data_IF_958223819117
#
_entry.id   IF_958223819117
#
_cell.length_a   1.000
_cell.length_b   1.000
_cell.length_c   1.000
_cell.angle_alpha   90.00
_cell.angle_beta   90.00
_cell.angle_gamma   90.00
#
_symmetry.space_group_name_H-M   'P 1'
#
loop_
_entity.id
_entity.type
_entity.pdbx_description
1 polymer ?
#
# COMPACT_ATOMS: atom_id res chain seq x y z
N UNK A 1 4.38 15.71 -4.75
CA UNK A 1 5.21 16.49 -4.57
C UNK A 1 5.86 16.44 -2.84
N UNK A 2 7.29 16.51 -2.92
CA UNK A 2 8.33 16.40 -1.88
C UNK A 2 8.93 16.99 -1.45
N UNK A 3 9.03 17.27 -0.39
CA UNK A 3 10.10 19.01 0.25
C UNK A 3 11.23 18.10 0.70
N UNK A 4 12.71 18.46 0.57
CA UNK A 4 13.74 18.32 1.16
C UNK A 4 13.86 18.63 2.88
N UNK A 5 14.02 18.21 4.18
CA UNK A 5 14.89 18.15 5.17
C UNK A 5 15.37 19.83 4.89
N UNK A 6 15.93 20.39 4.38
CA UNK A 6 16.45 21.85 4.53
C UNK A 6 15.29 22.99 3.76
N UNK A 7 14.49 22.76 3.07
CA UNK A 7 13.90 23.38 2.48
C UNK A 7 12.29 23.30 3.25
N UNK A 8 12.10 21.97 4.13
CA UNK A 8 10.67 22.31 4.68
C UNK A 8 10.28 23.58 5.85
N UNK A 9 12.06 23.91 6.21
CA UNK A 9 11.81 25.00 7.63
C UNK A 9 11.50 26.76 6.75
N UNK A 10 11.64 26.64 5.90
CA UNK A 10 11.23 27.99 4.87
C UNK A 10 10.13 27.86 4.47
N UNK A 11 9.33 27.03 4.51
CA UNK A 11 8.26 26.92 4.16
C UNK A 11 7.68 26.25 5.19
N UNK A 12 7.78 26.13 6.21
CA UNK A 12 6.82 25.90 7.50
C UNK A 12 4.96 26.46 7.65
N UNK A 13 5.49 27.93 7.58
CA UNK A 13 4.07 28.62 7.73
C UNK A 13 3.32 28.82 6.46
N UNK A 14 3.41 28.53 5.15
CA UNK A 14 3.02 28.71 4.04
C UNK A 14 2.29 27.32 3.77
N UNK A 15 3.15 26.19 4.46
CA UNK A 15 2.30 24.76 4.89
C UNK A 15 0.99 25.33 5.74
N UNK A 16 1.74 25.19 6.54
CA UNK A 16 0.33 25.55 8.28
C UNK A 16 -0.94 26.01 7.61
N UNK A 17 -0.98 27.23 6.73
CA UNK A 17 -1.54 27.89 6.19
C UNK A 17 -2.57 27.26 5.17
N UNK A 18 -1.74 26.93 4.44
CA UNK A 18 -2.85 25.80 3.23
C UNK A 18 -3.32 24.95 4.04
N UNK A 19 -2.91 24.49 4.91
CA UNK A 19 -3.74 22.71 5.34
C UNK A 19 -4.78 23.00 6.42
N UNK A 20 -4.63 25.07 7.14
CA UNK A 20 -6.01 25.58 7.57
C UNK A 20 -6.92 25.63 6.85
N UNK A 21 -6.66 26.43 5.67
CA UNK A 21 -7.10 26.61 4.28
C UNK A 21 -8.15 25.83 3.53
N UNK A 22 -7.18 24.61 3.32
CA UNK A 22 -7.72 23.50 3.24
C UNK A 22 -9.17 22.25 3.96
N UNK A 23 -8.74 22.87 5.53
CA UNK A 23 -9.20 21.96 6.90
C UNK A 23 -9.01 20.86 6.92
N UNK A 24 -7.42 20.17 6.42
CA UNK A 24 -6.57 19.33 6.75
C UNK A 24 -6.58 18.88 8.52
N UNK A 25 -7.93 17.87 8.42
CA UNK A 25 -7.28 17.39 10.45
C UNK A 25 -5.66 17.22 10.33
N UNK A 26 -5.50 17.70 11.34
CA UNK A 26 -3.81 17.42 12.26
C UNK A 26 -3.33 16.31 13.28
N UNK A 27 -4.50 16.09 13.49
CA UNK A 27 -4.97 15.43 15.25
C UNK A 27 -6.35 14.46 15.32
N UNK A 28 -6.02 13.74 15.90
CA UNK A 28 -7.12 12.40 16.53
C UNK A 28 -8.16 13.09 17.39
N UNK A 29 -9.54 13.01 17.60
CA UNK A 29 -10.51 13.08 18.48
C UNK A 29 -9.66 11.98 19.84
N UNK A 30 -9.61 12.70 21.18
CA UNK A 30 -9.03 11.68 22.61
C UNK A 30 -10.40 10.21 22.29
N UNK A 31 -11.48 9.88 22.36
CA UNK A 31 -12.05 9.03 22.25
C UNK A 31 -11.54 7.99 20.66
N UNK A 32 -10.90 8.33 19.76
CA UNK A 32 -10.63 7.66 18.75
C UNK A 32 -8.78 7.41 19.27
N UNK A 33 -8.12 7.84 19.55
CA UNK A 33 -6.89 7.92 20.31
C UNK A 33 -7.33 6.67 21.21
N UNK A 34 -8.50 6.69 22.08
CA UNK A 34 -8.69 5.25 23.29
C UNK A 34 -8.72 4.37 22.32
N UNK A 35 -9.99 4.62 21.54
CA UNK A 35 -9.72 3.44 20.87
C UNK A 35 -8.93 2.42 19.80
N UNK A 36 -8.33 3.38 19.21
CA UNK A 36 -6.83 2.84 19.02
C UNK A 36 -6.00 2.11 19.36
N UNK A 37 -5.85 2.46 20.59
CA UNK A 37 -4.77 1.81 21.55
C UNK A 37 -5.87 0.79 22.08
N UNK A 38 -6.59 1.02 22.07
CA UNK A 38 -7.34 -0.72 22.17
C UNK A 38 -6.92 -1.61 21.20
N UNK A 39 -7.70 -1.20 20.16
CA UNK A 39 -7.66 -2.03 18.94
C UNK A 39 -5.98 -2.52 18.77
N UNK A 40 -5.53 -1.47 18.88
CA UNK A 40 -3.91 -2.17 18.26
C UNK A 40 -3.32 -3.36 19.20
N UNK A 41 -4.18 -3.55 20.65
CA UNK A 41 -3.97 -4.82 21.67
C UNK A 41 -4.85 -5.73 21.19
N UNK A 42 -5.54 -5.87 20.18
CA UNK A 42 -5.79 -7.23 19.65
C UNK A 42 -5.04 -8.43 19.00
N UNK A 43 -5.29 -9.31 19.60
CA UNK A 43 -4.80 -10.65 19.39
C UNK A 43 -5.60 -11.07 17.74
N UNK A 44 -4.69 -11.20 16.81
CA UNK A 44 -5.75 -12.18 15.51
C UNK A 44 -6.55 -13.28 15.93
N UNK A 45 -7.71 -13.44 15.63
CA UNK A 45 -8.82 -14.68 15.92
C UNK A 45 -8.04 -16.31 15.46
N UNK A 46 -9.24 -17.02 15.56
CA UNK A 46 -9.08 -18.48 15.27
C UNK A 46 -9.56 -18.35 13.61
N UNK A 47 -10.02 -17.44 12.74
CA UNK A 47 -11.02 -16.96 11.69
C UNK A 47 -9.61 -16.64 10.77
N UNK A 48 -8.21 -16.20 11.15
CA UNK A 48 -6.40 -15.85 10.29
C UNK A 48 -6.46 -17.35 9.78
N UNK A 49 -6.61 -17.96 9.03
CA UNK A 49 -5.21 -19.29 8.66
C UNK A 49 -3.90 -18.68 8.72
N UNK A 50 -3.18 -19.87 9.08
CA UNK A 50 -1.72 -19.53 9.26
C UNK A 50 -1.09 -19.52 7.91
N UNK A 51 -0.55 -18.46 7.60
CA UNK A 51 0.07 -18.45 6.31
C UNK A 51 1.84 -17.98 6.94
N UNK A 52 2.33 -17.94 7.89
CA UNK A 52 3.37 -17.49 8.00
C UNK A 52 4.56 -18.22 7.76
N UNK A 53 4.68 -19.22 7.61
CA UNK A 53 5.42 -19.86 6.49
C UNK A 53 5.71 -19.45 5.01
N UNK A 54 4.67 -19.00 4.44
CA UNK A 54 4.75 -18.22 2.68
C UNK A 54 6.02 -16.64 3.33
N UNK A 55 6.72 -16.97 1.94
CA UNK A 55 7.51 -15.74 2.26
C UNK A 55 7.08 -14.16 1.20
N UNK A 56 6.25 -13.86 2.31
CA UNK A 56 5.65 -12.57 2.00
C UNK A 56 6.85 -11.63 2.24
N UNK A 57 6.95 -10.66 1.21
CA UNK A 57 7.89 -9.35 1.41
C UNK A 57 6.80 -7.84 1.02
N UNK A 58 7.33 -6.83 1.48
CA UNK A 58 6.91 -5.56 1.09
C UNK A 58 7.61 -4.44 0.32
N UNK A 59 7.51 -3.91 -0.39
CA UNK A 59 8.31 -3.50 -1.46
C UNK A 59 7.82 -1.96 -1.12
N UNK A 60 8.84 -0.92 -1.07
CA UNK A 60 8.09 0.16 -0.16
C UNK A 60 9.19 1.23 -0.30
N UNK A 61 9.03 2.60 -0.18
CA UNK A 61 10.08 4.08 -0.05
C UNK A 61 10.72 3.19 1.28
N UNK A 62 12.17 3.43 1.29
CA UNK A 62 13.18 2.80 2.66
C UNK A 62 12.48 3.54 3.99
N UNK A 63 12.24 4.63 3.41
CA UNK A 63 11.71 5.34 4.99
C UNK A 63 9.95 5.04 5.28
N UNK A 64 9.20 4.26 4.33
CA UNK A 64 7.73 4.32 4.88
C UNK A 64 7.98 3.24 6.07
N UNK A 65 6.76 3.40 6.99
CA UNK A 65 6.31 2.78 8.26
C UNK A 65 5.27 1.80 8.00
N UNK A 66 3.77 2.45 7.04
CA UNK A 66 2.82 2.59 6.98
C UNK A 66 2.98 1.30 5.64
N UNK A 67 3.29 0.36 5.71
CA UNK A 67 3.28 -0.88 5.34
C UNK A 67 1.98 -1.78 5.09
N UNK A 68 1.43 -1.33 4.04
CA UNK A 68 0.04 -1.82 4.16
C UNK A 68 -0.52 -2.99 2.87
N UNK A 69 0.42 -3.81 2.27
CA UNK A 69 0.97 -4.75 1.09
C UNK A 69 2.11 -5.22 1.34
N UNK A 70 1.87 -6.62 1.13
CA UNK A 70 2.74 -7.79 0.82
C UNK A 70 2.53 -8.35 -0.40
N UNK A 71 3.41 -9.18 -0.44
CA UNK A 71 3.26 -10.09 -1.75
C UNK A 71 4.36 -11.53 -1.95
N UNK A 72 3.45 -12.63 -2.32
CA UNK A 72 4.74 -14.02 -2.02
C UNK A 72 4.10 -14.39 -3.75
N UNK A 73 5.10 -14.89 -4.80
CA UNK A 73 4.60 -15.46 -5.59
C UNK A 73 5.15 -16.91 -6.08
N UNK A 74 4.04 -17.62 -7.02
CA UNK A 74 4.58 -18.65 -7.37
C UNK A 74 4.45 -19.06 -8.61
N UNK A 75 4.89 -19.83 -9.57
CA UNK A 75 5.08 -20.35 -11.00
C UNK A 75 4.32 -21.38 -10.73
N UNK A 76 3.60 -21.41 -11.31
CA UNK A 76 2.54 -22.61 -11.69
C UNK A 76 1.90 -23.19 -13.31
N UNK A 77 3.51 -23.65 -13.56
CA UNK A 77 2.99 -23.78 -15.06
C UNK A 77 3.39 -22.70 -16.00
N UNK A 78 2.54 -22.71 -16.53
CA UNK A 78 2.67 -21.37 -17.78
C UNK A 78 1.69 -20.00 -16.61
N UNK A 79 1.23 -20.65 -15.76
CA UNK A 79 0.72 -19.17 -15.16
C UNK A 79 1.50 -18.47 -13.53
N UNK A 80 1.33 -17.61 -13.85
CA UNK A 80 1.69 -17.07 -11.97
C UNK A 80 0.96 -16.49 -11.40
N UNK A 81 1.05 -17.42 -10.15
CA UNK A 81 -0.12 -17.09 -8.97
C UNK A 81 0.96 -16.43 -8.22
N UNK A 82 0.28 -15.03 -7.69
CA UNK A 82 0.69 -14.02 -7.05
C UNK A 82 -0.68 -14.31 -5.73
N UNK A 83 0.29 -14.35 -4.15
CA UNK A 83 -0.34 -14.22 -2.90
C UNK A 83 -0.43 -12.46 -2.73
N UNK A 84 -1.18 -11.98 -2.80
CA UNK A 84 -1.01 -10.37 -2.61
C UNK A 84 -1.87 -10.19 -1.14
N UNK A 85 -1.22 -9.79 -0.27
CA UNK A 85 -1.67 -9.47 1.11
C UNK A 85 -2.03 -8.46 1.47
N UNK A 86 -3.04 -7.71 1.38
CA UNK A 86 -3.40 -6.54 2.17
C UNK A 86 -3.98 -6.42 3.96
N UNK A 87 -3.15 -5.60 4.86
CA UNK A 87 -3.71 -5.01 5.77
C UNK A 87 -4.85 -5.44 6.30
N UNK A 88 -5.34 -6.16 7.16
CA UNK A 88 -6.80 -6.81 7.64
C UNK A 88 -7.34 -5.70 8.37
N UNK A 89 -7.44 -3.77 7.96
CA UNK A 89 -8.08 -2.90 8.81
C UNK A 89 -9.21 -3.09 9.49
N UNK A 90 -9.75 -4.06 8.35
CA UNK A 90 -11.04 -4.66 9.40
C UNK A 90 -11.40 -5.29 10.46
N UNK A 91 -10.11 -6.27 11.23
CA UNK A 91 -9.76 -6.58 12.10
C UNK A 91 -10.05 -5.30 13.38
N UNK A 92 -8.90 -4.25 13.00
CA UNK A 92 -9.07 -3.25 14.00
C UNK A 92 -10.14 -2.45 14.56
N UNK A 93 -10.89 -2.12 12.76
CA UNK A 93 -11.53 -1.11 12.59
C UNK A 93 -13.13 -1.52 12.35
N UNK A 94 -14.26 -1.57 13.46
CA UNK A 94 -15.60 -2.02 13.48
C UNK A 94 -16.22 -1.55 12.84
N UNK A 95 -17.61 -1.40 12.12
CA UNK A 95 -18.63 -0.62 11.58
C UNK A 95 -19.36 0.26 12.89
N UNK A 96 -19.64 1.68 12.79
CA UNK A 96 -19.60 2.35 14.19
C UNK A 96 -18.72 2.43 15.26
N UNK A 97 -18.21 2.29 14.87
CA UNK A 97 -16.72 2.49 16.38
C UNK A 97 -16.39 4.28 16.10
N UNK A 98 -15.36 4.28 17.33
CA UNK A 98 -14.80 6.01 16.57
C UNK A 98 -14.66 5.62 16.34
N UNK A 99 -13.12 4.59 15.40
CA UNK A 99 -12.32 4.90 14.28
C UNK A 99 -13.16 5.02 13.13
N UNK A 100 -13.59 4.00 12.91
CA UNK A 100 -14.87 3.62 11.04
C UNK A 100 -15.44 5.25 11.26
N UNK A 101 -16.20 5.86 12.24
CA UNK A 101 -16.56 7.18 12.12
C UNK A 101 -15.72 8.34 11.72
N UNK A 102 -14.54 7.93 12.08
CA UNK A 102 -13.53 9.24 11.74
C UNK A 102 -12.99 9.26 10.54
N UNK A 103 -12.03 7.41 10.23
CA UNK A 103 -12.15 7.44 9.51
C UNK A 103 -12.95 7.89 8.06
N UNK A 104 -14.43 7.40 8.06
CA UNK A 104 -15.20 7.92 7.19
C UNK A 104 -15.08 9.44 6.82
N UNK A 105 -15.45 10.25 8.22
CA UNK A 105 -14.89 11.92 7.69
C UNK A 105 -13.71 11.89 7.48
N UNK A 106 -12.54 11.71 7.66
CA UNK A 106 -11.26 11.86 7.02
C UNK A 106 -11.05 11.58 5.26
N UNK A 107 -12.10 10.22 5.21
CA UNK A 107 -11.96 9.38 3.75
C UNK A 107 -10.39 8.65 3.45
N UNK A 108 -9.75 9.69 3.18
CA UNK A 108 -8.31 9.42 2.93
C UNK A 108 -7.35 9.68 3.86
N UNK A 109 -5.58 9.40 3.58
CA UNK A 109 -5.05 9.50 3.92
C UNK A 109 -4.42 10.84 3.08
N UNK A 110 -4.12 12.41 3.49
CA UNK A 110 -3.87 13.40 2.65
C UNK A 110 -2.31 13.52 2.91
N UNK A 111 -1.43 13.19 2.29
CA UNK A 111 0.01 13.63 1.82
C UNK A 111 0.18 14.89 1.17
N UNK A 112 0.83 15.69 2.47
CA UNK A 112 1.54 16.73 1.97
C UNK A 112 2.73 16.82 2.07
N UNK A 113 3.61 17.96 1.68
CA UNK A 113 4.87 17.79 1.21
C UNK A 113 5.78 17.93 2.47
N UNK A 114 5.46 18.49 3.47
CA UNK A 114 6.08 18.24 4.76
C UNK A 114 5.77 17.20 6.07
N UNK A 115 4.38 16.57 5.79
CA UNK A 115 3.96 15.83 6.37
C UNK A 115 2.96 14.80 5.91
N UNK A 116 2.07 14.10 6.71
CA UNK A 116 0.97 13.30 6.54
C UNK A 116 -0.76 13.28 7.34
N UNK A 117 -1.71 13.84 6.90
CA UNK A 117 -2.58 13.47 7.60
C UNK A 117 -3.29 12.41 7.14
N UNK A 118 -3.17 11.65 8.69
CA UNK A 118 -2.75 10.37 7.82
C UNK A 118 -4.73 9.35 8.48
N UNK A 119 -5.23 8.29 8.02
CA UNK A 119 -6.41 7.96 7.94
C UNK A 119 -6.83 7.22 9.29
N UNK A 120 -5.71 6.71 9.46
CA UNK A 120 -5.69 6.00 10.97
C UNK A 120 -5.05 6.68 12.19
N UNK A 121 -4.85 6.39 13.43
CA UNK A 121 -3.50 6.95 14.23
C UNK A 121 -2.85 5.77 14.20
N UNK A 122 -1.43 6.65 14.42
CA UNK A 122 -0.25 6.19 13.85
C UNK A 122 0.06 4.43 15.03
N UNK A 123 -0.41 4.44 16.02
CA UNK A 123 -0.41 3.22 16.93
C UNK A 123 -1.14 1.98 15.96
N UNK A 124 -1.98 2.26 15.20
CA UNK A 124 -2.36 1.34 14.39
C UNK A 124 -1.87 1.11 12.82
N UNK A 125 -1.76 3.01 11.83
CA UNK A 125 -1.45 2.66 10.71
C UNK A 125 0.16 2.56 10.83
N UNK A 126 0.96 2.50 11.41
CA UNK A 126 2.46 2.16 11.43
C UNK A 126 3.33 1.63 12.58
N UNK A 127 1.85 0.70 12.71
CA UNK A 127 1.89 -0.35 13.99
C UNK A 127 1.37 -1.42 13.66
N UNK A 128 -0.07 -1.59 14.50
CA UNK A 128 -0.43 -2.87 14.29
C UNK A 128 -1.41 -3.21 13.39
N UNK A 129 -1.45 -2.71 12.57
CA UNK A 129 -2.20 -2.87 11.22
C UNK A 129 -0.85 -3.47 10.41
N UNK A 130 0.08 -2.09 10.34
CA UNK A 130 0.92 -1.79 9.43
C UNK A 130 2.50 -3.82 9.51
N UNK A 131 2.59 -4.38 7.90
CA UNK A 131 2.93 -5.61 7.45
C UNK A 131 4.31 -5.42 7.98
N UNK A 132 5.12 -4.85 8.94
CA UNK A 132 6.58 -4.53 9.14
C UNK A 132 7.32 -6.26 9.80
N UNK A 133 8.23 -6.14 9.03
CA UNK A 133 9.32 -7.29 9.24
C UNK A 133 8.90 -7.98 10.14
N UNK A 134 9.08 -9.15 10.41
CA UNK A 134 9.19 -10.52 11.18
C UNK A 134 8.25 -10.41 12.30
N UNK A 135 7.12 -10.04 12.36
CA UNK A 135 5.87 -9.96 13.21
C UNK A 135 4.89 -10.68 12.48
N UNK A 136 4.13 -11.50 13.00
CA UNK A 136 3.20 -11.42 12.35
C UNK A 136 1.99 -10.87 12.59
N UNK A 137 1.18 -10.73 11.62
CA UNK A 137 0.10 -9.09 11.12
C UNK A 137 -0.82 -10.37 10.50
N UNK A 138 -2.32 -9.89 10.76
CA UNK A 138 -3.37 -10.17 10.29
C UNK A 138 -3.53 -9.54 9.18
N UNK A 139 -4.08 -10.47 7.90
CA UNK A 139 -3.87 -9.98 6.42
C UNK A 139 -5.46 -10.65 6.16
N UNK A 140 -5.67 -9.45 4.50
CA UNK A 140 -6.85 -10.38 3.84
C UNK A 140 -5.83 -10.36 2.30
N UNK A 141 -5.42 -11.87 2.53
CA UNK A 141 -4.71 -12.57 1.18
C UNK A 141 -5.57 -12.89 0.09
N UNK A 142 -5.66 -12.51 -1.14
CA UNK A 142 -6.03 -12.69 -2.39
C UNK A 142 -5.00 -13.44 -3.46
N UNK A 143 -5.07 -14.59 -3.52
CA UNK A 143 -4.61 -15.28 -4.66
C UNK A 143 -5.28 -15.08 -5.98
N UNK A 144 -4.25 -14.35 -6.78
CA UNK A 144 -4.42 -14.44 -8.21
C UNK A 144 -4.05 -15.21 -8.99
N UNK A 145 -4.25 -15.74 -10.05
CA UNK A 145 -3.53 -16.07 -11.23
C UNK A 145 -3.59 -15.30 -12.36
N UNK A 146 -2.68 -15.20 -13.11
CA UNK A 146 -2.09 -14.27 -14.15
C UNK A 146 -1.63 -15.14 -15.53
N UNK A 147 -2.10 -15.24 -15.96
CA UNK A 147 -2.21 -16.07 -17.31
C UNK A 147 -0.84 -15.21 -18.30
N UNK A 148 -0.54 -16.67 -19.15
CA UNK A 148 0.68 -15.60 -20.09
C UNK A 148 0.04 -14.91 -21.14
N UNK A 149 -1.20 -14.20 -21.26
CA UNK A 149 -1.70 -13.08 -22.09
C UNK A 149 -1.47 -12.07 -21.33
N UNK A 150 -1.53 -12.02 -19.72
CA UNK A 150 -1.67 -10.94 -18.66
C UNK A 150 -3.19 -11.22 -18.53
N UNK A 151 -4.00 -12.17 -18.44
CA UNK A 151 -5.00 -12.06 -17.89
C UNK A 151 -5.43 -12.67 -16.63
N UNK A 152 -5.59 -11.77 -15.58
CA UNK A 152 -5.99 -12.04 -14.08
C UNK A 152 -7.00 -12.15 -13.20
N UNK A 153 -6.90 -13.41 -13.05
CA UNK A 153 -8.37 -13.79 -12.24
C UNK A 153 -8.33 -14.31 -10.76
N UNK A 154 -9.28 -13.85 -10.20
CA UNK A 154 -9.25 -13.78 -8.57
C UNK A 154 -9.74 -15.89 -8.25
N UNK A 155 -8.79 -16.20 -8.12
CA UNK A 155 -8.66 -18.11 -7.22
C UNK A 155 -9.20 -18.24 -6.10
N UNK A 156 -9.35 -16.60 -5.05
CA UNK A 156 -9.91 -17.17 -4.04
C UNK A 156 -9.26 -15.70 -2.55
N UNK A 157 -10.32 -15.90 -1.75
CA UNK A 157 -9.90 -14.50 -0.31
C UNK A 157 -9.80 -15.26 0.70
N UNK A 158 -8.80 -14.53 1.02
CA UNK A 158 -9.27 -15.73 2.96
C UNK A 158 -8.96 -14.29 3.94
N UNK A 159 -9.52 -14.74 4.93
CA UNK A 159 -7.94 -13.82 6.06
C UNK A 159 -7.05 -14.94 6.81
N UNK A 160 -5.74 -14.15 6.90
CA UNK A 160 -4.95 -14.85 7.46
C UNK A 160 -3.63 -14.06 8.29
N UNK A 161 -2.56 -14.88 8.91
CA UNK A 161 -1.86 -14.69 9.94
C UNK A 161 -0.88 -14.83 8.64
N UNK A 162 0.00 -13.50 8.65
CA UNK A 162 1.49 -13.59 7.77
C UNK A 162 2.39 -12.90 8.18
N UNK A 163 3.96 -13.67 7.22
CA UNK A 163 4.54 -13.08 8.33
C UNK A 163 5.38 -12.10 7.62
N UNK A 164 5.97 -11.15 7.69
CA UNK A 164 6.58 -10.14 6.31
C UNK A 164 8.25 -10.67 6.30
N UNK A 165 8.80 -11.46 5.53
CA UNK A 165 10.15 -12.17 5.87
C UNK A 165 11.08 -10.93 5.46
N UNK A 166 10.92 -9.65 4.74
CA UNK A 166 11.73 -8.42 4.00
C UNK A 166 11.18 -7.42 3.78
N UNK A 167 11.16 -5.80 4.41
CA UNK A 167 11.29 -4.97 3.72
C UNK A 167 12.12 -4.85 2.57
N UNK A 168 11.62 -4.47 1.50
CA UNK A 168 12.23 -4.09 0.41
C UNK A 168 12.52 -2.96 -0.04
N UNK A 169 13.25 -1.94 -0.71
CA UNK A 169 13.35 -0.73 -0.94
C UNK A 169 13.20 -0.45 -2.21
N UNK A 170 12.51 0.60 -2.65
CA UNK A 170 12.43 0.86 -4.40
C UNK A 170 13.61 1.11 -5.00
N UNK A 171 14.18 1.90 -4.21
CA UNK A 171 15.68 2.44 -4.80
C UNK A 171 17.08 1.58 -4.45
N UNK A 172 16.54 0.01 -3.70
CA UNK A 172 18.16 -0.71 -3.43
C UNK A 172 17.71 -1.86 -4.04
N UNK A 173 16.33 -2.37 -4.26
CA UNK A 173 16.04 -4.15 -4.27
C UNK A 173 16.45 -4.28 -5.78
N UNK A 174 17.13 -5.81 -5.48
CA UNK A 174 17.87 -6.18 -7.11
C UNK A 174 16.86 -7.37 -6.93
N UNK A 175 17.22 -8.05 -8.51
CA UNK A 175 16.38 -8.90 -9.07
C UNK A 175 16.52 -10.25 -7.78
N UNK A 176 17.17 -10.56 -7.54
CA UNK A 176 17.74 -11.54 -6.24
C UNK A 176 16.72 -11.42 -5.01
N UNK A 177 16.21 -9.88 -4.73
CA UNK A 177 15.55 -9.58 -3.48
C UNK A 177 13.98 -10.38 -3.52
N UNK A 178 13.67 -10.63 -4.96
CA UNK A 178 12.26 -10.35 -5.56
C UNK A 178 11.94 -11.91 -5.63
N UNK A 179 10.63 -12.17 -5.62
CA UNK A 179 10.74 -13.84 -5.72
C UNK A 179 10.74 -13.73 -7.46
N UNK A 180 10.65 -15.49 -7.57
CA UNK A 180 10.42 -15.45 -9.07
C UNK A 180 9.19 -15.00 -9.87
N UNK A 181 9.24 -14.99 -10.97
CA UNK A 181 7.67 -14.18 -11.63
C UNK A 181 7.54 -13.03 -11.76
N UNK A 182 8.00 -12.26 -10.44
CA UNK A 182 8.00 -10.55 -10.07
C UNK A 182 8.01 -9.84 -11.59
N UNK A 183 8.87 -9.67 -12.26
CA UNK A 183 9.04 -9.13 -13.40
C UNK A 183 8.58 -9.72 -14.70
N UNK A 184 7.86 -10.85 -14.41
CA UNK A 184 7.00 -11.41 -15.42
C UNK A 184 5.62 -11.45 -15.73
N UNK A 185 5.26 -11.24 -14.13
CA UNK A 185 3.89 -10.70 -13.86
C UNK A 185 4.06 -9.27 -14.42
N UNK A 186 4.64 -8.31 -14.04
CA UNK A 186 4.57 -6.85 -14.87
C UNK A 186 4.72 -6.88 -16.45
N UNK A 187 5.27 -7.62 -16.71
CA UNK A 187 5.31 -8.06 -18.11
C UNK A 187 3.95 -8.35 -18.83
N UNK A 188 3.41 -9.07 -18.28
CA UNK A 188 2.03 -9.71 -19.07
C UNK A 188 0.97 -9.07 -18.49
N UNK A 189 0.90 -8.29 -17.26
CA UNK A 189 -0.12 -7.46 -17.01
C UNK A 189 -0.05 -6.10 -17.94
N UNK A 190 1.37 -5.04 -18.79
CA UNK A 190 1.45 -4.56 -19.51
C UNK A 190 0.97 -4.96 -20.74
N UNK A 191 1.85 -6.18 -21.43
CA UNK A 191 1.08 -6.86 -22.23
C UNK A 191 -0.67 -6.86 -22.84
N UNK A 192 -1.49 -6.52 -21.90
CA UNK A 192 -2.85 -7.00 -21.40
C UNK A 192 -3.58 -5.71 -21.18
N UNK A 193 -2.91 -4.47 -20.67
CA UNK A 193 -2.70 -2.82 -20.97
C UNK A 193 -2.70 -2.60 -22.59
N UNK A 194 -1.47 -3.43 -22.95
CA UNK A 194 -1.37 -2.54 -24.24
C UNK A 194 -2.63 -2.98 -25.45
N UNK A 195 -3.05 -4.04 -25.37
CA UNK A 195 -4.22 -5.16 -25.78
C UNK A 195 -5.73 -4.69 -25.11
N UNK A 196 -5.85 -3.65 -24.65
CA UNK A 196 -6.89 -3.10 -23.99
C UNK A 196 -7.00 -1.61 -24.83
N UNK A 197 -5.85 -1.24 -25.24
CA UNK A 197 -5.52 0.30 -26.07
C UNK A 197 -5.65 1.19 -24.34
N UNK A 198 -4.98 0.68 -23.36
CA UNK A 198 -5.42 1.68 -22.15
C UNK A 198 -3.87 2.42 -22.14
N UNK A 199 -3.76 3.60 -22.28
CA UNK A 199 -2.41 4.10 -22.69
C UNK A 199 -2.22 4.65 -21.46
N UNK A 200 -0.84 4.65 -20.64
CA UNK A 200 -0.20 5.26 -19.77
C UNK A 200 0.16 6.79 -19.76
N UNK A 201 -0.44 7.70 -19.04
CA UNK A 201 0.22 8.77 -19.19
C UNK A 201 0.91 8.82 -17.79
N UNK A 202 2.31 8.69 -17.45
CA UNK A 202 3.12 9.16 -16.25
C UNK A 202 3.49 10.52 -16.41
N UNK A 203 3.55 11.10 -15.36
CA UNK A 203 4.46 12.00 -15.36
C UNK A 203 5.03 11.94 -14.07
N UNK A 204 6.79 12.93 -14.51
CA UNK A 204 6.99 12.74 -12.89
C UNK A 204 6.85 13.05 -11.81
N UNK A 205 7.51 12.47 -11.07
CA UNK A 205 7.24 13.11 -9.45
C UNK A 205 7.89 14.33 -8.96
N UNK A 206 6.77 15.21 -8.39
CA UNK A 206 8.17 16.54 -8.05
C UNK A 206 8.50 16.60 -6.72
N UNK A 207 9.96 17.52 -6.87
CA UNK A 207 10.82 17.51 -5.42
C UNK A 207 11.53 18.50 -5.56
N UNK A 208 11.12 19.05 -4.44
CA UNK A 208 11.42 20.49 -4.39
C UNK A 208 12.66 20.75 -3.16
N UNK A 209 13.70 20.81 -3.79
CA UNK A 209 15.63 20.83 -2.93
C UNK A 209 15.87 22.31 -2.55
N UNK A 210 16.56 22.60 -1.80
CA UNK A 210 17.59 23.15 -1.37
C UNK A 210 18.86 22.88 -2.18
N UNK A 211 18.93 23.84 -3.55
CA UNK A 211 20.26 24.06 -3.78
C UNK A 211 21.07 25.28 -3.70
N UNK A 212 21.91 25.70 -3.34
CA UNK A 212 22.76 26.43 -3.33
C UNK A 212 21.87 27.95 -2.68
N UNK A 213 21.16 27.33 -0.93
CA UNK A 213 20.47 28.21 -0.41
C UNK A 213 19.22 28.73 -1.10
N UNK A 214 19.06 27.92 -2.78
CA UNK A 214 17.45 28.35 -2.96
C UNK A 214 16.52 27.43 -2.99
N UNK A 215 15.19 27.60 -2.68
CA UNK A 215 14.41 26.23 -3.37
C UNK A 215 14.58 26.22 -5.17
N UNK A 216 14.36 25.13 -5.62
CA UNK A 216 14.61 24.23 -6.53
C UNK A 216 13.24 23.20 -6.82
N UNK A 217 12.31 23.26 -7.97
CA UNK A 217 11.88 22.39 -8.37
C UNK A 217 12.63 21.51 -9.39
N UNK A 218 12.89 19.68 -8.54
CA UNK A 218 13.59 18.65 -9.33
C UNK A 218 12.12 17.68 -9.73
N UNK A 219 12.64 16.61 -10.72
CA UNK A 219 11.83 15.89 -11.14
C UNK A 219 12.56 14.11 -10.92
N UNK A 220 11.70 13.36 -10.77
CA UNK A 220 12.30 12.09 -10.49
C UNK A 220 11.13 11.18 -11.50
N UNK A 221 12.20 10.89 -12.42
CA UNK A 221 11.46 9.62 -12.66
C UNK A 221 11.15 8.43 -11.86
N UNK A 222 10.51 7.34 -12.52
CA UNK A 222 9.51 6.07 -11.60
C UNK A 222 10.61 4.98 -11.61
N UNK A 223 11.30 4.28 -10.65
CA UNK A 223 12.03 3.28 -10.78
C UNK A 223 11.02 2.31 -11.36
N UNK A 224 11.59 1.37 -12.13
CA UNK A 224 11.45 -0.11 -12.34
C UNK A 224 10.45 -0.57 -11.32
N UNK A 225 10.99 -0.85 -10.22
CA UNK A 225 10.86 -1.11 -9.25
C UNK A 225 9.53 -0.87 -8.26
N UNK A 226 9.32 0.51 -8.98
CA UNK A 226 8.11 1.00 -8.30
C UNK A 226 6.89 0.63 -9.70
N UNK A 227 7.01 0.58 -10.69
CA UNK A 227 6.51 0.21 -11.74
C UNK A 227 6.00 -1.71 -11.78
N UNK A 228 7.00 -2.08 -11.57
CA UNK A 228 6.54 -3.76 -11.45
C UNK A 228 5.93 -4.07 -9.74
N UNK A 229 5.98 -3.48 -8.77
CA UNK A 229 5.13 -3.30 -7.54
C UNK A 229 3.86 -2.85 -8.11
N UNK A 230 3.45 -1.82 -8.99
CA UNK A 230 2.68 -1.35 -9.11
C UNK A 230 1.74 -2.51 -9.98
N UNK A 231 1.72 -3.26 -10.90
CA UNK A 231 1.36 -4.51 -11.52
C UNK A 231 0.68 -5.15 -10.91
N UNK A 232 1.26 -5.53 -9.63
CA UNK A 232 0.94 -6.75 -8.46
C UNK A 232 -0.32 -5.96 -7.70
N UNK A 233 -0.95 -4.66 -7.44
CA UNK A 233 -2.14 -3.92 -7.07
C UNK A 233 -2.85 -3.80 -8.15
N UNK A 234 -2.21 -3.69 -9.62
CA UNK A 234 -3.35 -3.34 -10.40
C UNK A 234 -3.89 -5.11 -11.16
N UNK A 235 -2.72 -6.07 -10.98
CA UNK A 235 -3.44 -7.43 -11.50
C UNK A 235 -4.67 -7.95 -10.63
N UNK A 236 -4.22 -7.69 -8.87
CA UNK A 236 -5.34 -7.96 -7.98
C UNK A 236 -6.49 -7.31 -7.91
N UNK A 237 -6.53 -5.52 -8.40
CA UNK A 237 -7.58 -4.70 -8.71
C UNK A 237 -8.78 -5.81 -9.45
N UNK A 238 -7.74 -5.63 -10.75
CA UNK A 238 -9.12 -5.97 -12.18
C UNK A 238 -9.22 -7.68 -11.89
N UNK A 239 -8.75 -8.48 -10.94
CA UNK A 239 -9.21 -10.09 -10.68
C UNK A 239 -10.20 -9.94 -9.72
N UNK A 240 -9.95 -8.61 -8.64
CA UNK A 240 -11.24 -8.42 -7.51
C UNK A 240 -12.50 -7.50 -8.44
N UNK A 241 -12.29 -6.90 -9.12
CA UNK A 241 -13.25 -6.03 -9.74
C UNK A 241 -13.67 -7.31 -11.36
N UNK A 242 -13.29 -7.80 -11.70
CA UNK A 242 -13.88 -8.71 -12.01
C UNK A 242 -14.76 -9.89 -11.51
N UNK A 243 -14.67 -10.37 -10.57
CA UNK A 243 -15.30 -11.16 -9.55
C UNK A 243 -16.31 -10.72 -9.16
N UNK A 244 -16.72 -9.33 -8.85
CA UNK A 244 -17.53 -8.55 -8.20
C UNK A 244 -18.60 -8.40 -9.33
N UNK A 245 -18.43 -7.95 -10.59
CA UNK A 245 -19.24 -7.76 -11.63
C UNK A 245 -20.04 -8.91 -11.67
N UNK A 246 -19.49 -10.27 -12.38
CA UNK A 246 -19.75 -11.21 -12.21
C UNK A 246 -20.47 -11.88 -10.80
N UNK A 247 -20.64 -11.44 -10.34
CA UNK A 247 -21.29 -11.99 -8.85
C UNK A 247 -22.50 -10.47 -8.69
N UNK A 248 -22.60 -10.01 -9.65
CA UNK A 248 -23.31 -8.52 -9.38
C UNK A 248 -23.51 -7.82 -7.89
N UNK A 249 -22.31 -7.79 -7.26
CA UNK A 249 -22.19 -7.11 -6.12
C UNK A 249 -20.73 -6.53 -5.80
N UNK A 250 -20.39 -5.63 -4.84
CA UNK A 250 -20.39 -4.41 -5.24
C UNK A 250 -20.64 -2.91 -5.36
N UNK A 251 -19.95 -2.30 -5.74
CA UNK A 251 -20.33 -0.73 -5.83
C UNK A 251 -21.35 -0.51 -7.48
#
# INVERSE_FOLDING_TARGET
MRVDSGARELMVRGLDRIREECGIPTGFPADVLVAADAAAKLTPGRDHRDRTAERFVTLDPASSVDLDQAFAIEVSGRDIVLHYAIADVGWFVHPGDPLDREAFERAVTVYLPDERATLYPTVLSEGAASLLPDVDRPAVVFTVRVGPDGGARLDGVERALIRNHAKLAYGSVTADDVPDGFAELHRRIQLAEEARGAPRVEFPEQEIARVDGRLRLQFRPRLESEEQNAALSLATNLAVGQALLAARTGL
#
